data_IF_990734698313
#
_entry.id   IF_990734698313
#
_cell.length_a   1.000
_cell.length_b   1.000
_cell.length_c   1.000
_cell.angle_alpha   90.00
_cell.angle_beta   90.00
_cell.angle_gamma   90.00
#
_symmetry.space_group_name_H-M   'P 1'
#
loop_
_entity.id
_entity.type
_entity.pdbx_description
1 polymer ?
#
# COMPACT_ATOMS: atom_id res chain seq x y z
N UNK A 1 14.94 20.23 -5.97
CA UNK A 1 14.09 20.12 -7.50
C UNK A 1 12.56 19.26 -6.59
N UNK A 2 11.55 20.46 -6.78
CA UNK A 2 10.06 20.20 -6.50
C UNK A 2 9.72 18.77 -7.53
N UNK A 3 8.40 17.89 -7.15
CA UNK A 3 7.57 16.70 -7.40
C UNK A 3 6.92 17.40 -7.95
N UNK A 4 5.71 18.62 -7.77
CA UNK A 4 4.65 19.52 -7.95
C UNK A 4 4.86 21.02 -7.78
N UNK A 5 4.08 21.40 -8.65
CA UNK A 5 3.75 23.28 -9.14
C UNK A 5 2.24 23.50 -8.67
N UNK A 6 2.29 24.31 -8.27
CA UNK A 6 0.91 25.33 -8.25
C UNK A 6 0.16 25.76 -9.31
N UNK A 7 -0.93 25.92 -9.64
CA UNK A 7 -1.11 26.02 -11.52
C UNK A 7 -2.16 26.92 -11.35
N UNK A 8 -2.26 28.43 -12.50
CA UNK A 8 -2.92 29.02 -12.12
C UNK A 8 -3.94 28.72 -12.52
N UNK A 9 -5.57 29.34 -11.93
CA UNK A 9 -6.90 28.71 -12.14
C UNK A 9 -7.16 28.95 -13.84
N UNK A 10 -6.61 29.81 -14.19
CA UNK A 10 -6.98 30.12 -16.00
C UNK A 10 -6.89 28.78 -16.96
N UNK A 11 -5.53 28.21 -16.36
CA UNK A 11 -5.26 27.18 -17.03
C UNK A 11 -6.40 25.85 -17.11
N UNK A 12 -6.24 25.21 -17.83
CA UNK A 12 -7.56 24.35 -18.39
C UNK A 12 -6.68 22.87 -17.30
N UNK A 13 -7.68 22.40 -17.02
CA UNK A 13 -7.24 20.85 -16.63
C UNK A 13 -6.41 20.05 -17.74
N UNK A 14 -5.06 19.35 -17.41
CA UNK A 14 -3.78 18.39 -18.29
C UNK A 14 -3.75 17.36 -17.34
N UNK A 15 -2.86 16.43 -18.23
CA UNK A 15 -2.19 15.13 -17.86
C UNK A 15 -1.11 16.04 -16.69
N UNK A 16 -1.27 15.24 -15.68
CA UNK A 16 -0.59 15.29 -14.72
C UNK A 16 -1.32 16.05 -13.55
N UNK A 17 -2.19 16.97 -13.34
CA UNK A 17 -2.84 17.29 -12.73
C UNK A 17 -3.36 16.63 -11.58
N UNK A 18 -3.15 17.07 -10.13
CA UNK A 18 -3.54 16.36 -9.07
C UNK A 18 -5.11 16.76 -8.64
N UNK A 19 -6.15 15.88 -8.45
CA UNK A 19 -7.04 16.01 -8.40
C UNK A 19 -7.40 15.97 -7.06
N UNK A 20 -8.18 16.63 -6.01
CA UNK A 20 -8.73 16.32 -4.79
C UNK A 20 -10.19 16.06 -5.35
N UNK A 21 -10.87 14.92 -4.65
CA UNK A 21 -12.15 14.33 -5.02
C UNK A 21 -12.53 14.70 -3.16
N UNK A 22 -14.03 15.20 -4.02
CA UNK A 22 -15.07 15.44 -3.03
C UNK A 22 -16.67 14.58 -3.23
N UNK A 23 -16.18 13.37 -2.74
CA UNK A 23 -17.64 12.65 -2.83
C UNK A 23 -18.48 12.98 -2.32
N UNK A 24 -19.75 12.72 -3.32
CA UNK A 24 -21.25 13.08 -2.47
C UNK A 24 -21.97 11.81 -2.43
N UNK A 25 -22.65 12.32 -1.06
CA UNK A 25 -24.11 10.84 -0.50
C UNK A 25 -22.81 10.02 -0.24
N UNK A 26 -23.61 8.83 -0.03
CA UNK A 26 -23.06 7.71 1.11
C UNK A 26 -22.47 7.11 -0.08
N UNK A 27 -21.75 7.09 -1.40
CA UNK A 27 -20.99 6.13 -2.39
C UNK A 27 -19.88 6.48 -1.73
N UNK A 28 -19.26 5.47 -1.39
CA UNK A 28 -17.66 5.51 -1.26
C UNK A 28 -16.93 6.01 -2.15
N UNK A 29 -16.12 6.94 -2.32
CA UNK A 29 -15.41 6.71 -3.62
C UNK A 29 -14.00 6.34 -2.45
N UNK A 30 -13.02 5.39 -3.03
CA UNK A 30 -11.85 4.81 -2.57
C UNK A 30 -10.59 5.60 -2.22
N UNK A 31 -10.78 6.25 -3.00
CA UNK A 31 -9.80 7.45 -2.66
C UNK A 31 -10.16 9.02 -2.54
N UNK A 32 -9.21 10.47 -2.33
CA UNK A 32 -9.35 11.55 -1.92
C UNK A 32 -8.18 11.89 -2.61
N UNK A 33 -7.57 11.78 -3.90
CA UNK A 33 -6.50 12.23 -4.10
C UNK A 33 -6.38 11.54 -6.10
N UNK A 34 -6.31 11.98 -7.22
CA UNK A 34 -5.84 11.29 -7.93
C UNK A 34 -4.98 12.19 -8.73
N UNK A 35 -4.25 11.72 -10.26
CA UNK A 35 -3.37 12.62 -11.08
C UNK A 35 -4.48 11.86 -12.43
N UNK A 36 -4.36 12.84 -13.57
CA UNK A 36 -5.32 12.76 -14.53
C UNK A 36 -3.91 12.12 -15.45
N UNK A 37 -4.56 11.06 -16.11
CA UNK A 37 -3.40 10.27 -17.00
C UNK A 37 -3.45 10.60 -18.72
N UNK A 38 -5.07 11.35 -18.88
CA UNK A 38 -4.90 11.64 -20.23
C UNK A 38 -4.14 12.10 -20.60
N UNK A 39 -4.03 12.08 -21.92
CA UNK A 39 -2.81 12.55 -22.81
C UNK A 39 -3.12 14.34 -23.04
N UNK A 40 -2.40 15.07 -22.77
CA UNK A 40 -2.21 16.86 -23.47
C UNK A 40 -3.30 16.59 -24.69
N UNK A 41 -2.88 15.93 -25.80
CA UNK A 41 -2.90 16.34 -26.82
C UNK A 41 -4.78 15.94 -27.01
N UNK A 42 -5.15 14.64 -26.31
CA UNK A 42 -6.26 14.70 -26.44
C UNK A 42 -7.00 15.29 -25.32
N UNK A 43 -6.98 15.64 -24.39
CA UNK A 43 -7.86 16.98 -23.60
C UNK A 43 -7.31 17.99 -24.51
N UNK A 44 -6.83 18.66 -25.13
CA UNK A 44 -6.19 20.04 -25.70
C UNK A 44 -7.72 19.96 -27.64
N UNK A 45 -7.72 18.76 -27.46
CA UNK A 45 -8.85 18.31 -29.12
C UNK A 45 -10.20 18.27 -28.87
N UNK A 46 -10.43 17.89 -27.38
CA UNK A 46 -11.55 17.41 -27.04
C UNK A 46 -11.97 15.94 -27.19
N UNK A 47 -10.48 14.99 -27.78
CA UNK A 47 -10.79 13.46 -27.89
C UNK A 47 -10.88 12.25 -26.41
N UNK A 48 -11.46 13.29 -25.62
CA UNK A 48 -11.20 12.56 -24.10
C UNK A 48 -13.27 12.13 -24.17
N UNK A 49 -13.90 11.83 -24.53
CA UNK A 49 -15.37 11.66 -25.09
C UNK A 49 -16.24 11.84 -23.20
N UNK A 50 -15.46 13.27 -22.78
CA UNK A 50 -16.13 14.16 -21.74
C UNK A 50 -15.91 13.19 -20.21
N UNK A 51 -14.33 12.25 -20.48
CA UNK A 51 -14.07 11.38 -19.88
C UNK A 51 -12.40 11.76 -19.36
N UNK A 52 -12.62 12.04 -17.75
CA UNK A 52 -11.13 12.18 -17.63
C UNK A 52 -10.74 10.50 -16.47
N UNK A 53 -9.49 10.01 -17.29
CA UNK A 53 -8.73 8.67 -16.85
C UNK A 53 -8.17 9.51 -15.38
N UNK A 54 -8.16 8.74 -14.27
CA UNK A 54 -7.67 8.90 -12.90
C UNK A 54 -6.69 7.50 -12.71
N UNK A 55 -5.57 7.86 -12.05
CA UNK A 55 -4.51 6.85 -11.02
C UNK A 55 -4.51 7.35 -9.72
N UNK A 56 -5.39 6.88 -8.69
CA UNK A 56 -5.58 7.00 -7.20
C UNK A 56 -3.76 7.28 -6.92
N UNK A 57 -4.19 8.21 -6.19
CA UNK A 57 -2.98 8.80 -4.72
C UNK A 57 -3.77 8.67 -3.36
N UNK A 58 -2.80 7.66 -2.58
CA UNK A 58 -2.87 7.41 -1.47
C UNK A 58 -2.04 8.72 -0.67
N UNK A 59 -2.23 8.76 0.60
CA UNK A 59 -1.38 8.94 2.04
C UNK A 59 -0.86 8.06 1.70
N UNK A 60 0.85 7.73 2.49
CA UNK A 60 1.64 6.49 2.50
C UNK A 60 1.17 5.73 3.62
N UNK A 61 0.42 6.49 4.70
CA UNK A 61 -0.43 6.45 6.02
C UNK A 61 -1.42 5.35 5.80
N UNK A 62 -2.57 6.34 4.49
CA UNK A 62 -3.50 5.37 4.06
C UNK A 62 -3.13 4.32 3.36
N UNK A 63 -1.90 4.44 2.47
CA UNK A 63 -1.75 3.07 1.59
C UNK A 63 -1.00 1.80 2.34
N UNK A 64 -0.29 2.14 3.63
CA UNK A 64 0.18 1.14 4.68
C UNK A 64 -0.92 0.64 5.28
N UNK A 65 -2.18 1.57 5.95
CA UNK A 65 -3.12 0.93 6.49
C UNK A 65 -4.07 -0.07 5.28
N UNK A 66 -4.32 0.46 4.54
CA UNK A 66 -5.03 -0.14 3.36
C UNK A 66 -4.81 -1.64 2.48
N UNK A 67 -3.22 -1.57 2.60
CA UNK A 67 -2.68 -2.67 1.56
C UNK A 67 -1.86 -3.27 2.28
N UNK A 68 -0.61 -2.62 2.52
CA UNK A 68 0.14 -3.22 3.49
C UNK A 68 -0.15 -3.85 4.89
N UNK A 69 -0.67 -3.32 5.90
CA UNK A 69 -1.28 -3.34 7.01
C UNK A 69 -1.95 -5.02 6.72
N UNK A 70 -2.68 -5.18 5.83
CA UNK A 70 -3.20 -6.82 6.30
C UNK A 70 -2.23 -8.02 5.89
N UNK A 71 -1.46 -7.77 4.98
CA UNK A 71 -0.74 -9.02 4.49
C UNK A 71 0.62 -9.20 5.72
N UNK A 72 0.73 -7.93 5.99
CA UNK A 72 1.88 -7.88 7.06
C UNK A 72 1.43 -7.96 8.74
N UNK A 73 0.02 -8.28 8.69
CA UNK A 73 -0.58 -9.05 9.99
C UNK A 73 -0.43 -10.29 9.52
N UNK A 74 -1.15 -10.64 8.58
CA UNK A 74 -1.41 -12.51 8.27
C UNK A 74 0.15 -12.55 7.97
N UNK A 75 1.22 -12.37 7.28
CA UNK A 75 2.09 -12.77 7.84
C UNK A 75 2.99 -12.86 9.62
N UNK A 76 2.56 -12.12 9.80
CA UNK A 76 3.00 -12.02 11.18
C UNK A 76 1.99 -13.10 12.54
N UNK A 77 0.99 -13.75 11.99
CA UNK A 77 -0.01 -14.76 12.70
C UNK A 77 1.02 -16.02 12.17
N UNK A 78 0.73 -15.92 10.45
CA UNK A 78 2.26 -17.43 9.99
C UNK A 78 3.06 -17.48 10.79
N UNK A 79 3.90 -16.81 11.20
CA UNK A 79 5.46 -16.48 11.21
C UNK A 79 5.48 -17.64 12.65
N UNK A 80 4.73 -16.61 13.92
CA UNK A 80 4.08 -17.04 15.06
C UNK A 80 3.66 -18.52 15.55
N UNK A 81 2.54 -18.58 14.16
CA UNK A 81 1.69 -20.01 14.39
C UNK A 81 3.02 -20.94 13.90
N UNK A 82 4.15 -20.96 12.94
CA UNK A 82 5.01 -21.51 12.97
C UNK A 82 5.92 -21.82 14.04
N UNK A 83 6.19 -21.07 14.38
CA UNK A 83 6.93 -21.29 16.08
C UNK A 83 6.22 -21.85 16.90
N UNK A 84 4.85 -21.64 17.41
CA UNK A 84 4.67 -22.43 17.97
C UNK A 84 3.93 -24.10 17.88
N UNK A 85 3.75 -24.08 16.60
CA UNK A 85 3.84 -25.69 15.51
C UNK A 85 4.96 -26.06 16.01
N UNK A 86 5.86 -25.60 15.75
CA UNK A 86 7.20 -26.47 15.62
C UNK A 86 7.68 -26.62 16.90
N UNK A 87 7.80 -25.53 18.30
CA UNK A 87 8.21 -25.85 19.81
C UNK A 87 7.06 -26.41 19.95
N UNK A 88 6.21 -26.49 19.84
CA UNK A 88 5.02 -27.75 21.01
C UNK A 88 4.75 -29.15 20.58
N UNK A 89 4.88 -29.23 19.03
CA UNK A 89 4.63 -30.11 18.31
C UNK A 89 3.44 -30.73 18.01
N UNK A 90 2.24 -29.26 17.89
CA UNK A 90 0.88 -29.20 17.72
C UNK A 90 0.89 -29.41 15.87
N UNK A 91 -0.55 -29.98 15.50
CA UNK A 91 -0.89 -30.26 14.85
C UNK A 91 -1.67 -28.74 13.82
N UNK A 92 -1.89 -28.63 12.40
CA UNK A 92 -1.93 -27.59 11.72
C UNK A 92 -3.56 -27.25 12.46
N UNK A 93 -4.56 -28.43 12.52
CA UNK A 93 -5.40 -28.08 12.97
C UNK A 93 -5.96 -27.65 14.59
N UNK A 94 -4.67 -27.94 15.75
CA UNK A 94 -5.09 -27.12 16.62
C UNK A 94 -4.37 -26.09 16.77
N UNK A 95 -3.50 -25.29 15.85
CA UNK A 95 -3.02 -24.03 15.49
C UNK A 95 -4.58 -23.37 15.14
N UNK A 96 -4.97 -24.29 14.12
CA UNK A 96 -6.16 -23.27 14.05
C UNK A 96 -7.09 -23.19 14.93
N UNK A 97 -7.69 -24.02 15.82
CA UNK A 97 -8.25 -23.79 17.00
C UNK A 97 -8.00 -22.45 17.71
N UNK A 98 -6.54 -22.64 18.14
CA UNK A 98 -5.62 -21.97 19.28
C UNK A 98 -6.01 -20.37 18.59
N UNK A 99 -6.10 -20.03 17.14
CA UNK A 99 -6.40 -18.91 16.40
C UNK A 99 -7.60 -18.46 16.97
N UNK A 100 -8.76 -19.26 16.41
CA UNK A 100 -10.02 -18.94 16.27
C UNK A 100 -10.69 -19.21 18.04
N UNK A 101 -9.53 -19.52 18.90
CA UNK A 101 -9.93 -19.35 20.78
C UNK A 101 -9.52 -18.03 21.07
N UNK A 102 -8.28 -17.60 20.56
CA UNK A 102 -7.79 -15.95 20.66
C UNK A 102 -8.26 -15.44 20.02
N UNK A 103 -9.13 -15.28 18.78
CA UNK A 103 -9.99 -14.86 18.10
C UNK A 103 -11.36 -15.03 18.70
N UNK A 104 -11.98 -15.53 19.56
CA UNK A 104 -13.02 -15.65 20.42
C UNK A 104 -12.94 -14.74 21.52
N UNK A 105 -11.64 -14.30 22.22
CA UNK A 105 -11.72 -13.55 23.52
C UNK A 105 -11.63 -12.31 23.33
N UNK A 106 -13.10 -11.68 24.20
CA UNK A 106 -13.57 -10.08 23.98
C UNK A 106 -12.06 -9.76 24.82
N UNK A 107 -12.42 -8.07 24.51
CA UNK A 107 -11.19 -7.08 24.56
C UNK A 107 -10.65 -7.37 26.34
N UNK A 108 -11.52 -7.72 27.21
CA UNK A 108 -11.50 -7.86 28.62
C UNK A 108 -10.68 -9.46 29.07
N UNK A 109 -10.70 -10.10 28.16
CA UNK A 109 -10.05 -11.77 28.32
C UNK A 109 -8.67 -11.55 28.20
N UNK A 110 -7.90 -11.85 28.96
CA UNK A 110 -6.26 -12.16 28.42
C UNK A 110 -6.00 -13.52 28.08
N UNK A 111 -5.38 -13.75 27.29
CA UNK A 111 -4.78 -15.16 27.39
C UNK A 111 -4.30 -15.25 27.81
N UNK A 112 -3.72 -16.93 28.90
CA UNK A 112 -3.27 -16.94 29.79
C UNK A 112 -1.83 -17.72 29.61
N UNK A 113 -0.42 -16.98 28.58
CA UNK A 113 0.10 -17.69 28.28
C UNK A 113 0.91 -18.45 28.90
N UNK A 114 1.46 -18.60 30.49
CA UNK A 114 1.87 -19.22 31.39
C UNK A 114 1.83 -20.76 31.66
N UNK A 115 0.12 -20.85 31.35
CA UNK A 115 -1.05 -21.72 31.38
C UNK A 115 -0.68 -22.27 30.22
N UNK A 116 -0.37 -21.90 29.33
CA UNK A 116 -0.42 -22.41 27.86
C UNK A 116 1.14 -23.14 27.70
N UNK A 117 1.99 -22.35 27.80
CA UNK A 117 3.61 -23.24 27.74
C UNK A 117 3.58 -24.13 28.99
N UNK A 118 3.10 -24.22 30.35
CA UNK A 118 3.34 -25.09 30.93
C UNK A 118 2.80 -26.11 30.40
N UNK A 119 1.92 -26.31 29.71
CA UNK A 119 1.31 -27.92 29.02
C UNK A 119 2.32 -28.55 28.54
N UNK A 120 3.36 -27.76 27.78
CA UNK A 120 4.32 -28.60 27.11
C UNK A 120 5.83 -28.57 27.85
N UNK A 121 6.73 -29.67 27.91
CA UNK A 121 7.78 -30.10 28.40
C UNK A 121 8.60 -29.65 27.23
N UNK A 122 8.96 -28.37 27.68
CA UNK A 122 9.70 -27.01 26.80
C UNK A 122 11.05 -26.83 27.61
N UNK A 123 12.02 -27.35 26.82
CA UNK A 123 13.28 -25.96 27.80
C UNK A 123 13.10 -24.73 27.19
N UNK A 124 13.54 -24.34 28.52
CA UNK A 124 14.11 -22.83 28.62
C UNK A 124 14.28 -21.73 27.34
N UNK A 125 14.67 -22.63 26.68
CA UNK A 125 14.80 -21.20 25.73
C UNK A 125 13.78 -21.45 24.64
N UNK A 126 12.88 -22.55 24.38
CA UNK A 126 12.07 -22.97 23.56
C UNK A 126 10.72 -22.76 24.33
N UNK A 127 10.46 -22.68 25.73
CA UNK A 127 9.59 -21.95 26.40
C UNK A 127 9.23 -20.24 26.33
N UNK A 128 10.85 -19.58 26.12
CA UNK A 128 10.60 -18.33 25.55
C UNK A 128 10.51 -17.90 24.63
N UNK A 129 10.78 -18.68 23.61
CA UNK A 129 10.06 -18.15 21.89
C UNK A 129 8.82 -18.54 22.06
N UNK A 130 8.21 -19.56 22.86
CA UNK A 130 6.83 -19.87 22.41
C UNK A 130 5.92 -18.83 23.03
N UNK A 131 6.53 -18.32 24.37
CA UNK A 131 5.87 -17.25 25.04
C UNK A 131 5.77 -15.68 23.88
N UNK A 132 7.16 -15.76 23.56
CA UNK A 132 7.46 -14.27 22.59
C UNK A 132 6.37 -14.91 21.14
N UNK A 133 6.20 -15.77 20.97
CA UNK A 133 5.20 -16.42 19.87
C UNK A 133 3.94 -15.98 19.72
N UNK A 134 3.29 -16.75 21.33
CA UNK A 134 1.96 -16.36 21.69
C UNK A 134 1.47 -15.15 21.79
N UNK A 135 2.25 -13.90 22.46
CA UNK A 135 2.93 -12.51 22.63
C UNK A 135 2.34 -12.10 21.17
N UNK A 136 2.71 -12.07 20.63
CA UNK A 136 3.01 -11.80 18.40
C UNK A 136 1.78 -12.51 18.37
N UNK A 137 1.52 -13.39 18.23
CA UNK A 137 0.31 -14.08 18.10
C UNK A 137 -1.23 -13.45 18.34
N UNK A 138 -1.15 -12.83 19.78
CA UNK A 138 -2.18 -12.44 20.43
C UNK A 138 -2.47 -10.64 19.50
N UNK A 139 -0.74 -9.80 19.94
CA UNK A 139 -1.10 -8.94 19.36
C UNK A 139 -1.33 -9.09 17.71
N UNK A 140 -1.31 -9.70 17.00
CA UNK A 140 -1.33 -9.61 15.61
C UNK A 140 -2.64 -9.79 15.36
N UNK A 141 -3.62 -11.00 16.46
CA UNK A 141 -4.92 -11.29 16.05
C UNK A 141 -5.90 -10.07 16.39
N UNK A 142 -5.21 -8.83 17.42
CA UNK A 142 -5.97 -8.19 18.00
C UNK A 142 -6.06 -6.48 17.13
N UNK A 143 -4.80 -6.49 16.24
CA UNK A 143 -4.50 -5.69 15.50
C UNK A 143 -4.97 -6.13 14.05
N UNK A 144 -5.54 -7.24 13.47
CA UNK A 144 -6.41 -7.49 12.78
C UNK A 144 -7.64 -6.70 13.06
N UNK A 145 -8.64 -7.34 14.17
CA UNK A 145 -9.77 -6.64 14.46
C UNK A 145 -9.67 -4.70 14.28
N UNK A 146 -9.07 -4.25 14.79
CA UNK A 146 -8.30 -3.21 14.67
C UNK A 146 -7.92 -2.33 13.68
N UNK A 147 -7.40 -3.09 12.48
CA UNK A 147 -6.94 -2.37 11.40
C UNK A 147 -5.95 -1.27 11.61
N UNK A 148 -5.37 -1.10 12.58
CA UNK A 148 -4.83 0.52 12.95
C UNK A 148 -3.45 -0.33 12.65
N UNK A 149 -2.86 1.41 12.39
CA UNK A 149 -0.88 1.40 12.22
C UNK A 149 -0.40 0.89 13.25
N UNK A 150 -1.28 1.53 14.35
CA UNK A 150 -0.52 1.51 15.98
C UNK A 150 -0.44 -0.31 15.96
N UNK A 151 -1.29 -0.84 15.73
CA UNK A 151 -0.35 -2.33 16.23
C UNK A 151 0.61 -3.14 15.91
N UNK A 152 1.41 -2.24 15.09
CA UNK A 152 2.72 -2.95 14.55
C UNK A 152 3.50 -2.31 15.42
N UNK A 153 3.19 -1.38 16.37
CA UNK A 153 4.02 -1.14 17.79
C UNK A 153 3.94 -2.48 18.60
N UNK A 154 3.12 -3.06 18.68
CA UNK A 154 2.74 -4.04 19.17
C UNK A 154 3.26 -5.44 19.48
N UNK A 155 3.57 -5.53 17.72
CA UNK A 155 4.62 -6.49 17.34
C UNK A 155 5.93 -6.50 17.57
N UNK A 156 6.24 -5.63 17.98
CA UNK A 156 7.75 -5.11 18.13
C UNK A 156 8.82 -5.98 18.96
N UNK A 157 9.45 -6.80 18.91
CA UNK A 157 10.36 -8.03 19.47
C UNK A 157 10.95 -7.63 20.95
N UNK A 158 11.06 -6.23 21.04
CA UNK A 158 11.50 -5.40 22.22
C UNK A 158 10.74 -4.08 22.38
N UNK A 159 10.35 -3.73 23.54
CA UNK A 159 9.73 -2.42 23.56
C UNK A 159 10.64 -1.37 23.90
N UNK A 160 11.34 -1.02 24.40
CA UNK A 160 12.78 -0.23 24.32
C UNK A 160 13.38 -0.07 22.72
N UNK A 161 13.44 -0.59 21.34
CA UNK A 161 13.19 -1.11 20.49
C UNK A 161 12.25 -0.64 19.36
N UNK A 162 11.58 0.06 19.61
CA UNK A 162 9.85 -0.31 18.81
C UNK A 162 10.11 1.09 17.86
N UNK A 163 10.35 2.25 18.45
CA UNK A 163 10.77 2.88 17.18
C UNK A 163 12.07 2.73 15.68
N UNK A 164 12.31 1.72 16.25
CA UNK A 164 13.33 1.34 14.97
C UNK A 164 12.91 0.35 14.44
N UNK A 165 12.45 -0.56 15.12
CA UNK A 165 11.60 -2.03 14.58
C UNK A 165 9.99 -0.96 13.87
N UNK A 166 9.55 0.37 13.78
CA UNK A 166 8.17 1.01 13.10
C UNK A 166 9.08 1.27 11.97
N UNK A 167 10.35 2.30 12.00
CA UNK A 167 10.85 3.06 11.37
C UNK A 167 11.60 1.77 10.09
N UNK A 168 12.35 0.54 10.25
CA UNK A 168 12.41 -0.91 9.72
C UNK A 168 11.18 -1.00 9.06
N UNK A 169 10.20 -1.49 9.59
CA UNK A 169 8.61 -2.32 8.86
C UNK A 169 8.35 -1.33 7.93
N UNK A 170 8.18 0.46 8.34
CA UNK A 170 7.87 1.41 6.96
C UNK A 170 8.91 1.61 6.17
N UNK A 171 10.27 1.48 6.27
CA UNK A 171 11.10 1.58 5.28
C UNK A 171 10.80 0.38 4.08
N UNK A 172 10.93 -0.80 5.08
CA UNK A 172 10.78 -2.29 4.31
C UNK A 172 9.21 -2.58 3.37
N UNK A 173 8.36 -1.46 3.87
CA UNK A 173 6.97 -1.25 2.98
C UNK A 173 7.27 -0.54 1.55
N UNK A 174 8.01 0.34 2.22
CA UNK A 174 8.19 1.46 0.92
C UNK A 174 9.45 0.66 -0.12
N UNK A 175 10.30 -0.23 0.23
CA UNK A 175 11.11 -0.94 -0.85
C UNK A 175 10.16 -1.70 -1.42
N UNK A 176 9.71 -2.46 -0.94
CA UNK A 176 8.32 -3.43 -1.47
C UNK A 176 7.31 -2.96 -2.12
N UNK A 177 7.00 -1.69 -2.62
CA UNK A 177 5.96 -0.86 -3.82
C UNK A 177 5.83 -1.90 -4.83
N UNK A 178 6.99 -2.45 -5.40
CA UNK A 178 7.25 -2.95 -6.37
C UNK A 178 6.91 -1.76 -7.72
N UNK A 179 6.85 -2.31 -8.49
CA UNK A 179 6.98 -1.53 -10.29
C UNK A 179 5.52 -0.74 -10.49
N UNK A 180 4.32 -1.57 -9.93
CA UNK A 180 3.20 -0.84 -10.10
C UNK A 180 2.51 0.25 -9.51
N UNK A 181 4.07 0.75 -8.62
CA UNK A 181 3.46 2.03 -7.98
C UNK A 181 4.68 3.24 -8.13
N UNK A 182 4.36 4.52 -7.67
CA UNK A 182 4.91 5.58 -8.29
C UNK A 182 5.11 6.17 -6.64
N UNK A 183 6.17 6.34 -5.87
CA UNK A 183 6.21 7.30 -4.63
C UNK A 183 6.66 8.43 -4.99
N UNK A 184 5.85 9.70 -4.38
CA UNK A 184 5.93 10.91 -4.33
C UNK A 184 6.16 11.75 -3.38
N UNK A 185 7.20 12.30 -2.77
CA UNK A 185 7.71 12.85 -1.29
C UNK A 185 6.34 13.68 -0.90
N UNK A 186 5.73 14.93 -1.67
CA UNK A 186 4.96 15.93 -1.61
C UNK A 186 4.22 16.64 -2.62
N UNK A 187 2.94 16.89 -1.81
CA UNK A 187 2.43 17.36 -3.41
C UNK A 187 1.71 18.64 -2.63
N UNK A 188 1.84 19.61 -3.54
CA UNK A 188 1.71 21.48 -3.15
C UNK A 188 -0.07 21.35 -2.71
N UNK A 189 -0.44 21.75 -1.76
CA UNK A 189 -1.87 21.68 -1.26
C UNK A 189 -2.50 20.64 -0.67
N UNK A 190 -1.98 19.49 -0.53
CA UNK A 190 -2.39 18.92 0.75
C UNK A 190 -0.81 19.36 2.00
N UNK A 191 -1.49 18.62 2.93
CA UNK A 191 -0.53 18.90 4.24
C UNK A 191 0.61 17.59 4.63
N UNK A 192 -0.17 16.18 3.88
CA UNK A 192 0.44 15.18 4.09
C UNK A 192 1.87 14.89 3.29
N UNK A 193 2.65 13.89 3.73
CA UNK A 193 4.00 13.83 3.17
C UNK A 193 4.35 12.25 3.01
N UNK A 194 4.58 11.69 2.09
CA UNK A 194 4.88 11.01 1.11
C UNK A 194 3.64 10.19 0.54
N UNK A 195 3.42 9.77 -0.64
CA UNK A 195 2.21 9.73 -1.64
C UNK A 195 2.64 8.45 -2.48
N UNK A 196 1.46 7.62 -2.61
CA UNK A 196 1.92 6.57 -3.72
C UNK A 196 0.95 6.42 -4.52
N UNK A 197 0.99 6.34 -5.87
CA UNK A 197 0.27 6.45 -6.83
C UNK A 197 0.20 5.06 -7.18
N UNK A 198 -0.57 4.22 -7.52
CA UNK A 198 -1.13 2.92 -7.85
C UNK A 198 -1.41 3.37 -9.46
N UNK A 199 -0.56 2.62 -10.22
CA UNK A 199 -0.67 2.70 -11.39
C UNK A 199 -1.75 1.52 -12.14
N UNK A 200 -1.98 0.64 -11.83
CA UNK A 200 -2.60 -0.46 -12.36
C UNK A 200 -3.93 -0.54 -12.21
N UNK A 201 -4.93 0.21 -11.52
CA UNK A 201 -6.47 0.73 -11.28
C UNK A 201 -6.05 1.84 -11.91
N UNK A 202 -6.56 2.02 -12.87
CA UNK A 202 -7.36 3.04 -13.91
C UNK A 202 -8.85 3.53 -12.93
N UNK A 203 -9.33 4.68 -12.81
CA UNK A 203 -10.77 5.24 -12.73
C UNK A 203 -11.35 6.19 -13.27
N UNK A 204 -12.31 6.69 -13.20
CA UNK A 204 -12.77 7.79 -14.30
C UNK A 204 -13.70 8.96 -13.97
N UNK A 205 -14.04 9.45 -13.93
CA UNK A 205 -14.89 10.97 -13.49
C UNK A 205 -15.46 11.72 -15.01
N UNK A 206 -16.64 11.92 -14.93
CA UNK A 206 -17.06 12.74 -15.87
C UNK A 206 -16.43 14.11 -16.10
N UNK A 207 -15.58 14.53 -17.35
CA UNK A 207 -15.07 15.87 -17.21
C UNK A 207 -15.70 17.23 -16.68
N UNK A 208 -17.30 16.82 -17.11
CA UNK A 208 -18.15 18.11 -16.50
C UNK A 208 -17.98 17.99 -14.75
N UNK A 209 -17.14 17.34 -13.75
CA UNK A 209 -17.49 17.09 -12.75
C UNK A 209 -16.22 17.19 -12.11
N UNK A 210 -15.02 17.95 -13.37
CA UNK A 210 -13.63 18.18 -12.39
C UNK A 210 -13.69 19.77 -12.56
N UNK A 211 -12.91 20.55 -11.96
CA UNK A 211 -12.80 22.18 -11.74
C UNK A 211 -11.61 22.49 -11.64
N UNK A 212 -11.31 23.34 -11.93
CA UNK A 212 -9.77 23.71 -11.98
C UNK A 212 -9.34 24.43 -10.77
N UNK A 213 -10.54 24.73 -9.43
CA UNK A 213 -10.24 25.36 -8.25
C UNK A 213 -11.03 24.88 -7.28
N UNK A 214 -11.23 24.74 -6.34
CA UNK A 214 -12.17 24.63 -5.23
C UNK A 214 -13.82 25.14 -4.85
N UNK A 215 -13.32 26.86 -5.54
CA UNK A 215 -13.94 28.04 -5.84
C UNK A 215 -14.80 28.01 -7.17
N UNK A 216 -14.63 27.46 -8.01
CA UNK A 216 -15.07 27.02 -9.10
C UNK A 216 -16.18 25.71 -8.87
N UNK A 217 -15.69 24.73 -8.27
CA UNK A 217 -16.75 23.62 -7.37
C UNK A 217 -17.59 24.34 -6.47
N UNK A 218 -17.30 24.90 -5.86
CA UNK A 218 -18.41 25.62 -5.07
C UNK A 218 -19.74 26.46 -5.23
N UNK A 219 -19.11 27.21 -6.51
CA UNK A 219 -19.85 28.17 -7.39
C UNK A 219 -20.64 27.04 -8.29
N UNK A 220 -20.34 26.07 -9.17
CA UNK A 220 -21.45 24.64 -9.10
C UNK A 220 -23.04 24.44 -8.46
N UNK A 221 -23.61 24.56 -9.28
CA UNK A 221 -25.34 24.55 -8.57
C UNK A 221 -24.96 22.93 -7.71
N UNK A 222 -24.89 22.80 -7.16
CA UNK A 222 -25.38 21.64 -6.22
C UNK A 222 -25.35 20.41 -6.81
N UNK A 223 -23.69 19.52 -7.42
CA UNK A 223 -24.13 18.44 -7.98
C UNK A 223 -24.37 17.52 -6.60
N UNK A 224 -25.42 16.62 -6.74
CA UNK A 224 -25.41 15.45 -5.55
C UNK A 224 -24.38 13.96 -6.16
N UNK A 225 -23.42 14.67 -6.99
CA UNK A 225 -22.83 13.28 -7.61
C UNK A 225 -20.78 13.88 -7.47
N UNK A 226 -20.21 13.07 -7.00
CA UNK A 226 -18.96 13.39 -6.69
C UNK A 226 -17.90 13.96 -7.73
N UNK A 227 -17.34 15.17 -6.89
CA UNK A 227 -16.93 16.27 -8.02
C UNK A 227 -15.81 15.87 -7.70
N UNK A 228 -14.80 17.24 -8.58
CA UNK A 228 -13.18 16.56 -7.93
C UNK A 228 -12.57 18.04 -8.53
N UNK A 229 -11.18 18.63 -7.90
CA UNK A 229 -11.09 20.14 -8.53
C UNK A 229 -9.17 19.77 -8.13
N UNK A 230 -8.35 20.83 -8.71
CA UNK A 230 -7.21 20.64 -8.97
C UNK A 230 -6.71 21.07 -7.95
N UNK A 231 -5.66 20.08 -7.18
CA UNK A 231 -4.98 20.68 -5.83
C UNK A 231 -3.92 21.39 -6.84
N UNK A 232 -2.65 20.50 -7.19
CA UNK A 232 -1.53 21.25 -8.24
C UNK A 232 -1.31 20.47 -9.22
N UNK A 233 0.06 20.05 -9.95
CA UNK A 233 0.75 19.53 -11.10
C UNK A 233 1.70 19.04 -11.08
N UNK A 234 2.17 18.00 -11.21
CA UNK A 234 3.49 17.28 -11.46
C UNK A 234 3.82 18.68 -12.20
N UNK A 235 5.71 18.45 -11.56
CA UNK A 235 6.01 19.40 -12.39
C UNK A 235 6.62 18.50 -14.00
N UNK A 236 6.78 18.59 -15.06
CA UNK A 236 7.06 18.48 -15.85
C UNK A 236 7.83 17.17 -16.23
N UNK A 237 9.15 16.78 -15.87
CA UNK A 237 9.57 15.22 -15.06
C UNK A 237 9.13 14.69 -14.92
N UNK A 238 8.22 14.33 -13.56
CA UNK A 238 7.56 13.83 -12.43
C UNK A 238 6.51 13.43 -13.61
N UNK A 239 5.94 14.76 -14.16
CA UNK A 239 4.02 14.11 -15.39
C UNK A 239 5.35 12.95 -16.74
N UNK A 240 6.44 13.40 -17.22
CA UNK A 240 6.67 12.18 -18.32
C UNK A 240 6.85 11.14 -17.43
N UNK A 241 7.52 11.15 -15.75
CA UNK A 241 7.81 9.99 -15.20
C UNK A 241 6.35 8.50 -15.10
N UNK A 242 5.54 9.67 -14.35
CA UNK A 242 4.44 9.56 -14.42
C UNK A 242 3.99 8.45 -15.20
N UNK A 243 3.76 9.23 -17.13
CA UNK A 243 3.37 8.68 -17.78
C UNK A 243 3.86 7.30 -18.14
N UNK A 244 5.57 7.04 -18.20
CA UNK A 244 6.46 6.39 -18.73
C UNK A 244 5.88 5.24 -17.80
N UNK A 245 5.99 5.49 -16.36
CA UNK A 245 5.61 4.26 -15.98
C UNK A 245 4.31 3.71 -15.74
N UNK A 246 3.31 4.48 -15.85
CA UNK A 246 2.01 3.73 -16.78
C UNK A 246 2.28 3.23 -17.57
N UNK A 247 2.56 3.51 -18.66
CA UNK A 247 2.74 3.02 -20.13
C UNK A 247 3.62 1.70 -20.05
N UNK A 248 4.66 1.16 -19.04
CA UNK A 248 4.96 0.58 -18.98
C UNK A 248 4.30 -0.79 -18.43
N UNK A 249 3.26 -0.71 -17.52
CA UNK A 249 2.45 -1.60 -16.87
C UNK A 249 1.79 -2.47 -17.88
N UNK A 250 1.29 -1.16 -19.06
CA UNK A 250 -0.23 -1.64 -19.75
C UNK A 250 0.92 -2.26 -21.05
N UNK A 251 1.59 -1.95 -21.58
CA UNK A 251 2.77 -2.43 -22.68
C UNK A 251 3.41 -3.92 -22.73
N UNK A 252 3.42 -4.25 -21.63
CA UNK A 252 3.34 -5.93 -21.05
C UNK A 252 2.46 -6.92 -21.06
N UNK A 253 1.37 -6.64 -21.47
CA UNK A 253 -0.26 -7.05 -20.97
C UNK A 253 -0.40 -7.90 -22.33
N UNK A 254 0.04 -9.45 -22.31
CA UNK A 254 -0.01 -10.17 -23.08
C UNK A 254 1.25 -10.53 -23.91
N UNK A 255 2.36 -10.41 -23.19
CA UNK A 255 3.79 -10.77 -23.26
C UNK A 255 3.81 -12.03 -22.61
N UNK A 256 4.19 -12.49 -23.37
CA UNK A 256 4.48 -14.54 -22.83
C UNK A 256 5.63 -14.72 -21.58
N UNK A 257 5.21 -14.93 -20.46
CA UNK A 257 6.25 -15.12 -19.18
C UNK A 257 7.79 -15.89 -19.48
N UNK A 258 7.41 -16.41 -20.30
CA UNK A 258 8.62 -16.96 -20.93
C UNK A 258 9.75 -16.34 -21.34
N UNK A 259 9.84 -14.39 -21.69
CA UNK A 259 10.86 -13.47 -22.04
C UNK A 259 11.40 -13.47 -20.70
N UNK A 260 10.73 -13.33 -19.63
CA UNK A 260 11.11 -13.04 -18.28
C UNK A 260 12.00 -13.85 -17.72
N UNK A 261 11.59 -15.39 -18.22
CA UNK A 261 12.09 -16.73 -18.14
C UNK A 261 13.41 -16.58 -18.69
N UNK A 262 13.82 -15.96 -19.78
CA UNK A 262 14.51 -16.34 -21.07
C UNK A 262 16.11 -15.28 -20.48
N UNK A 263 15.19 -14.22 -19.63
CA UNK A 263 16.48 -13.38 -18.83
C UNK A 263 16.84 -14.00 -17.66
N UNK A 264 16.21 -14.89 -17.06
CA UNK A 264 16.67 -15.39 -15.96
C UNK A 264 17.83 -16.43 -15.95
N UNK A 265 17.56 -17.44 -17.07
CA UNK A 265 18.50 -18.59 -17.79
C UNK A 265 20.11 -17.59 -18.07
N UNK A 266 19.56 -16.62 -18.78
CA UNK A 266 20.82 -15.70 -19.54
C UNK A 266 22.02 -15.15 -17.75
N UNK A 267 21.13 -14.92 -17.11
CA UNK A 267 21.85 -14.56 -15.98
C UNK A 267 22.89 -15.72 -14.91
N UNK A 268 21.83 -16.48 -15.31
CA UNK A 268 22.38 -18.09 -14.78
C UNK A 268 23.30 -18.82 -15.34
N UNK A 269 23.62 -18.51 -17.06
CA UNK A 269 24.22 -18.20 -17.51
C UNK A 269 26.18 -17.73 -17.04
N UNK A 270 25.18 -16.91 -17.55
CA UNK A 270 26.77 -15.89 -16.75
C UNK A 270 27.51 -15.81 -15.96
N UNK A 271 26.85 -16.40 -14.68
CA UNK A 271 27.26 -16.37 -13.40
C UNK A 271 27.94 -18.03 -13.33
N UNK A 272 27.76 -18.70 -14.05
CA UNK A 272 28.31 -20.05 -14.59
C UNK A 272 29.73 -19.88 -15.30
N UNK A 273 29.43 -19.22 -15.93
CA UNK A 273 30.73 -18.61 -16.92
C UNK A 273 31.16 -17.96 -16.15
N UNK A 274 31.19 -17.26 -14.95
CA UNK A 274 31.96 -15.97 -14.30
C UNK A 274 32.71 -17.14 -13.17
N UNK A 275 31.79 -18.48 -12.82
CA UNK A 275 32.47 -19.47 -11.80
C UNK A 275 33.69 -20.37 -12.59
N UNK A 276 33.25 -20.75 -14.17
CA UNK A 276 34.20 -21.44 -14.42
C UNK A 276 35.40 -20.57 -15.16
N UNK A 277 35.77 -19.35 -15.27
CA UNK A 277 36.70 -18.20 -15.61
C UNK A 277 37.93 -18.36 -14.56
N UNK A 278 37.55 -18.84 -13.55
CA UNK A 278 38.79 -18.57 -11.86
C UNK A 278 38.88 -19.93 -12.19
N UNK A 279 39.47 -21.06 -12.92
CA UNK A 279 40.38 -22.05 -12.79
C UNK A 279 41.43 -21.83 -13.72
#
# INVERSE_FOLDING_TARGET
MEETEHCPVQEPLRQGDILKIEPSGSSPWPFSLAAIINADCDMANGKHDGVIALLPIYRFTEYLQTFWLPNFIANQIEIASKTIRESCEIDESNIGELINWIDSLDQHKSFDIEKFVSRFELNRKSAQSVTVAIQRLTSAIIGRRSMSLACVRDLAPNPEDCDKYLAGQVSDAKKSLGDGHFFVTDLKGDNGVGFVIRMRRIYSIDARRCFVSFSTLQSSKGSTKTSAFRLSRFTPHYKFKLAQIFAQQYSRIGLPNELTALSSLAVDNAVEHIKSSKK
#
